data_IF_710672858740
#
_entry.id   IF_710672858740
#
_cell.length_a   1.000
_cell.length_b   1.000
_cell.length_c   1.000
_cell.angle_alpha   90.00
_cell.angle_beta   90.00
_cell.angle_gamma   90.00
#
_symmetry.space_group_name_H-M   'P 1'
#
loop_
_entity.id
_entity.type
_entity.pdbx_description
1 polymer ?
#
# COMPACT_ATOMS: atom_id res chain seq x y z
N UNK A 1 59.60 -51.22 21.19
CA UNK A 1 58.99 -51.22 22.55
C UNK A 1 58.68 -49.54 23.14
N UNK A 2 57.75 -49.35 23.46
CA UNK A 2 56.91 -47.93 24.13
C UNK A 2 57.75 -46.72 23.18
N UNK A 3 56.46 -45.88 23.20
CA UNK A 3 56.37 -44.46 22.69
C UNK A 3 56.44 -44.16 24.74
N UNK A 4 56.72 -42.79 24.90
CA UNK A 4 56.15 -42.38 26.16
C UNK A 4 56.30 -40.76 25.46
N UNK A 5 54.70 -40.69 25.61
CA UNK A 5 53.79 -39.09 25.40
C UNK A 5 54.56 -38.12 26.70
N UNK A 6 54.69 -36.95 26.03
CA UNK A 6 55.09 -36.14 27.07
C UNK A 6 53.57 -35.15 26.96
N UNK A 7 53.24 -35.04 28.41
CA UNK A 7 51.79 -33.99 28.08
C UNK A 7 52.58 -32.83 28.61
N UNK A 8 51.65 -31.90 27.61
CA UNK A 8 51.88 -30.49 27.73
C UNK A 8 50.57 -30.10 28.42
N UNK A 9 50.21 -29.40 29.50
CA UNK A 9 49.18 -28.97 30.35
C UNK A 9 49.50 -27.68 29.45
N UNK A 10 48.61 -26.75 28.95
CA UNK A 10 48.14 -25.83 28.45
C UNK A 10 46.99 -25.06 28.51
N UNK A 11 46.74 -24.45 29.68
CA UNK A 11 45.84 -23.80 29.95
C UNK A 11 45.64 -22.61 28.90
N UNK A 12 44.48 -22.22 28.40
CA UNK A 12 44.68 -21.57 27.42
C UNK A 12 43.19 -20.71 29.04
N UNK A 13 43.52 -19.56 29.01
CA UNK A 13 42.94 -18.56 29.84
C UNK A 13 41.70 -17.74 28.57
N UNK A 14 40.62 -18.14 28.52
CA UNK A 14 39.96 -17.46 27.54
C UNK A 14 39.59 -16.21 28.04
N UNK A 15 39.99 -14.85 27.93
CA UNK A 15 39.66 -13.65 27.92
C UNK A 15 37.99 -13.41 27.40
N UNK A 16 37.41 -13.33 27.83
CA UNK A 16 36.25 -12.70 27.19
C UNK A 16 36.01 -11.54 26.97
N UNK A 17 36.36 -10.92 25.84
CA UNK A 17 36.25 -9.45 25.90
C UNK A 17 34.97 -9.03 25.38
N UNK A 18 34.45 -8.46 26.82
CA UNK A 18 33.08 -7.69 26.48
C UNK A 18 32.96 -6.69 25.78
N UNK A 19 33.16 -6.82 24.34
CA UNK A 19 32.03 -5.61 23.40
C UNK A 19 31.04 -4.89 24.17
N UNK A 20 30.62 -4.31 24.46
CA UNK A 20 29.79 -3.03 24.48
C UNK A 20 29.20 -2.42 23.28
N UNK A 21 28.33 -3.92 22.50
CA UNK A 21 27.27 -2.78 22.00
C UNK A 21 26.51 -1.62 22.34
N UNK A 22 27.09 -0.69 22.80
CA UNK A 22 26.15 0.46 22.67
C UNK A 22 24.89 0.49 21.35
N UNK A 23 23.82 -0.55 21.85
CA UNK A 23 22.73 -0.35 20.60
C UNK A 23 22.38 0.77 20.29
N UNK A 24 22.48 1.18 19.53
CA UNK A 24 21.70 2.15 18.85
C UNK A 24 20.15 2.18 19.30
N UNK A 25 19.38 3.17 19.56
CA UNK A 25 18.09 3.37 19.82
C UNK A 25 17.33 2.70 18.94
N UNK A 26 16.61 1.78 19.17
CA UNK A 26 15.53 0.85 17.90
C UNK A 26 14.94 2.18 17.62
N UNK A 27 15.49 2.46 15.83
CA UNK A 27 14.69 3.18 15.29
C UNK A 27 13.21 3.00 15.11
N UNK A 28 12.29 4.22 15.62
CA UNK A 28 10.89 4.01 15.97
C UNK A 28 10.59 2.68 14.39
N UNK A 29 9.77 2.10 15.42
CA UNK A 29 8.90 1.22 15.04
C UNK A 29 8.11 1.85 14.45
N UNK A 30 7.85 2.60 12.68
CA UNK A 30 7.17 3.66 12.17
C UNK A 30 6.03 1.95 11.62
N UNK A 31 5.10 2.40 12.68
CA UNK A 31 3.88 1.66 12.35
C UNK A 31 4.25 0.96 10.83
N UNK A 32 4.22 0.34 10.30
CA UNK A 32 3.73 -0.92 9.18
C UNK A 32 2.42 -0.33 8.98
N UNK A 33 2.35 1.05 8.30
CA UNK A 33 1.01 1.47 8.05
C UNK A 33 0.62 0.33 6.69
N UNK A 34 -0.79 0.11 7.38
CA UNK A 34 -1.87 -1.25 6.47
C UNK A 34 -1.91 0.04 5.00
N UNK A 35 -1.65 -0.52 4.23
CA UNK A 35 -1.68 0.00 2.66
C UNK A 35 -3.06 0.67 2.13
N UNK A 36 -3.78 0.17 3.05
CA UNK A 36 -5.19 0.59 3.41
C UNK A 36 -5.58 0.95 4.94
N UNK A 37 -4.45 2.34 4.92
CA UNK A 37 -4.58 2.69 7.14
C UNK A 37 -5.74 3.03 7.35
N UNK A 38 -5.66 3.56 8.29
CA UNK A 38 -5.98 4.03 9.30
C UNK A 38 -5.81 5.54 9.50
N UNK A 39 -5.71 5.75 8.13
CA UNK A 39 -5.21 7.41 8.19
C UNK A 39 -6.40 8.78 8.42
N UNK A 40 -5.66 9.37 9.59
CA UNK A 40 -6.87 10.61 9.88
C UNK A 40 -7.03 11.23 9.25
N UNK A 41 -8.16 11.73 8.48
CA UNK A 41 -8.63 12.41 7.25
C UNK A 41 -8.96 14.31 8.56
N UNK A 42 -8.44 15.05 8.21
CA UNK A 42 -8.88 16.50 9.06
C UNK A 42 -10.24 16.44 8.83
N UNK A 43 -10.67 15.78 9.49
CA UNK A 43 -13.02 16.54 10.08
C UNK A 43 -14.00 16.23 8.79
N UNK A 44 -14.68 16.30 9.31
CA UNK A 44 -16.20 16.23 8.64
C UNK A 44 -16.21 16.59 7.32
N UNK A 45 -16.38 15.54 6.80
CA UNK A 45 -16.23 15.93 5.35
C UNK A 45 -18.13 15.41 4.97
N UNK A 46 -18.88 16.42 3.97
CA UNK A 46 -19.76 16.09 3.80
C UNK A 46 -19.76 14.99 2.60
N UNK A 47 -20.78 14.40 2.97
CA UNK A 47 -20.75 13.25 2.08
C UNK A 47 -21.54 13.12 0.59
N UNK A 48 -22.17 14.56 0.89
CA UNK A 48 -22.69 14.75 -0.83
C UNK A 48 -22.12 15.88 -1.82
N UNK A 49 -21.16 15.86 -0.98
CA UNK A 49 -19.83 16.58 -2.08
C UNK A 49 -18.76 15.79 -2.83
N UNK A 50 -18.74 14.51 -2.52
CA UNK A 50 -17.57 13.79 -2.41
C UNK A 50 -18.08 12.95 -3.88
N UNK A 51 -17.96 13.99 -5.18
CA UNK A 51 -17.94 13.37 -6.37
C UNK A 51 -17.18 12.38 -7.02
N UNK A 52 -17.60 12.05 -8.21
CA UNK A 52 -16.59 10.89 -8.90
C UNK A 52 -15.47 11.50 -8.96
N UNK A 53 -14.60 10.10 -7.90
CA UNK A 53 -13.22 10.18 -7.95
C UNK A 53 -12.71 9.59 -9.76
N UNK A 54 -11.92 10.25 -10.15
CA UNK A 54 -11.20 9.98 -11.59
C UNK A 54 -9.59 9.82 -11.39
N UNK A 55 -9.00 8.44 -11.61
CA UNK A 55 -7.55 8.47 -11.72
C UNK A 55 -7.15 8.80 -13.04
N UNK A 56 -6.45 9.68 -13.09
CA UNK A 56 -6.36 9.93 -14.64
C UNK A 56 -4.59 10.22 -14.42
N UNK A 57 -3.55 9.62 -13.78
CA UNK A 57 -2.38 9.24 -13.51
C UNK A 57 -2.23 7.80 -12.85
N UNK A 58 -1.28 7.03 -13.33
CA UNK A 58 -1.35 6.04 -12.16
C UNK A 58 0.44 5.53 -12.55
N UNK A 59 1.14 6.18 -11.30
CA UNK A 59 2.80 5.85 -11.18
C UNK A 59 3.05 4.72 -10.32
N UNK A 60 4.01 4.00 -11.06
CA UNK A 60 4.46 2.76 -10.32
C UNK A 60 5.90 3.08 -9.83
N UNK A 61 5.98 3.50 -8.79
CA UNK A 61 7.57 3.32 -7.92
C UNK A 61 7.73 1.97 -7.87
N UNK A 62 6.90 0.38 -7.88
CA UNK A 62 7.56 -0.53 -7.44
C UNK A 62 8.80 -1.24 -8.91
N UNK A 63 9.47 -2.05 -8.03
CA UNK A 63 10.19 -2.57 -9.28
C UNK A 63 9.91 -3.77 -9.82
N UNK A 64 8.97 -3.47 -9.45
CA UNK A 64 7.71 -4.77 -10.87
C UNK A 64 6.63 -4.14 -11.18
N UNK A 65 6.21 -4.74 -12.30
CA UNK A 65 5.21 -4.24 -13.70
C UNK A 65 3.99 -4.35 -12.23
N UNK A 66 3.07 -3.76 -12.14
CA UNK A 66 1.65 -3.25 -11.94
C UNK A 66 0.75 -3.29 -13.16
N UNK A 67 -0.62 -4.32 -13.23
CA UNK A 67 -1.48 -4.34 -13.61
C UNK A 67 -2.81 -3.59 -13.12
N UNK A 68 -3.50 -3.22 -13.99
CA UNK A 68 -4.58 -2.28 -13.15
C UNK A 68 -5.93 -2.33 -14.13
N UNK A 69 -7.04 -3.20 -13.24
CA UNK A 69 -7.83 -3.66 -14.05
C UNK A 69 -9.47 -3.11 -13.02
N UNK A 70 -10.24 -1.97 -14.26
CA UNK A 70 -11.57 -1.76 -13.75
C UNK A 70 -12.24 -3.18 -13.33
N UNK A 71 -12.90 -3.33 -12.42
CA UNK A 71 -14.06 -4.30 -12.42
C UNK A 71 -15.55 -4.02 -12.52
N UNK A 72 -15.85 -2.45 -12.47
CA UNK A 72 -16.89 -2.56 -12.92
C UNK A 72 -16.76 -1.68 -14.93
N UNK A 73 -15.64 -1.44 -15.50
CA UNK A 73 -15.39 -1.14 -16.39
C UNK A 73 -14.00 -2.19 -16.95
N UNK A 74 -14.78 -3.49 -17.34
CA UNK A 74 -13.29 -4.32 -18.12
C UNK A 74 -12.70 -4.13 -19.35
N UNK A 75 -13.26 -2.87 -19.88
CA UNK A 75 -12.69 -2.79 -20.74
C UNK A 75 -11.04 -1.45 -20.54
N UNK A 76 -11.26 -1.39 -19.93
CA UNK A 76 -10.31 -0.57 -19.05
C UNK A 76 -9.07 -1.10 -18.12
N UNK A 77 -8.39 -1.88 -18.71
CA UNK A 77 -7.39 -2.47 -17.86
C UNK A 77 -6.07 -2.50 -19.00
N UNK A 78 -4.64 -2.02 -17.85
CA UNK A 78 -3.37 -1.27 -18.39
C UNK A 78 -2.42 -2.08 -17.58
N UNK A 79 -1.59 -2.37 -18.12
CA UNK A 79 0.04 -1.97 -17.29
C UNK A 79 0.63 -0.83 -17.32
N UNK A 80 1.46 -1.18 -16.18
CA UNK A 80 2.70 -0.01 -15.89
C UNK A 80 3.80 -0.45 -15.71
N UNK A 81 4.95 0.08 -16.35
CA UNK A 81 6.19 -0.86 -16.42
C UNK A 81 6.68 -0.24 -14.76
N UNK A 82 7.83 -0.89 -14.52
CA UNK A 82 8.21 -0.74 -13.39
C UNK A 82 8.81 0.78 -13.24
N UNK A 83 8.87 1.61 -11.88
CA UNK A 83 9.51 3.39 -12.29
C UNK A 83 8.30 4.30 -13.33
N UNK A 84 7.41 3.64 -14.15
CA UNK A 84 6.69 3.91 -15.22
C UNK A 84 5.38 4.97 -14.57
N UNK A 85 4.78 5.25 -15.63
CA UNK A 85 3.47 5.58 -15.35
C UNK A 85 2.80 5.67 -16.29
N UNK A 86 1.16 4.95 -16.14
CA UNK A 86 0.13 5.12 -17.15
C UNK A 86 -0.48 6.65 -16.75
N UNK A 87 -1.43 7.52 -18.27
CA UNK A 87 -2.09 8.44 -17.86
C UNK A 87 -3.41 8.04 -18.81
N UNK A 88 -4.24 8.49 -18.92
CA UNK A 88 -5.74 8.02 -19.11
C UNK A 88 -7.02 8.78 -18.12
N UNK A 89 -8.27 8.08 -18.22
CA UNK A 89 -9.02 8.33 -17.17
C UNK A 89 -9.75 6.74 -16.85
N UNK A 90 -9.76 7.05 -15.36
CA UNK A 90 -10.64 5.73 -14.79
C UNK A 90 -11.27 5.95 -13.64
N UNK A 91 -12.43 5.83 -13.52
CA UNK A 91 -13.39 6.94 -12.67
C UNK A 91 -13.34 5.70 -11.60
N UNK A 92 -13.32 5.82 -10.36
CA UNK A 92 -13.13 4.90 -8.86
C UNK A 92 -14.73 4.49 -8.87
N UNK A 93 -14.68 2.97 -8.82
CA UNK A 93 -16.18 2.40 -8.70
C UNK A 93 -17.44 2.93 -7.38
N UNK A 94 -18.19 3.26 -7.38
CA UNK A 94 -18.84 3.08 -6.38
C UNK A 94 -19.68 1.84 -5.63
N UNK A 95 -19.10 1.31 -4.32
CA UNK A 95 -19.08 0.04 -3.91
C UNK A 95 -19.44 0.08 -2.99
N UNK A 96 -20.97 -0.41 -2.30
CA UNK A 96 -21.96 0.22 -1.11
C UNK A 96 -21.68 -1.62 -0.29
N UNK A 97 -21.12 -2.36 -0.45
CA UNK A 97 -21.31 -3.63 -0.06
C UNK A 97 -20.40 -4.70 -0.47
N UNK A 98 -19.62 -6.17 0.40
CA UNK A 98 -19.21 -6.92 0.00
C UNK A 98 -19.65 -7.60 -1.89
N UNK A 99 -21.16 -7.80 -1.62
CA UNK A 99 -21.19 -8.16 -3.22
C UNK A 99 -21.49 -7.46 -4.19
N UNK A 100 -21.00 -6.35 -3.94
CA UNK A 100 -20.46 -5.23 -5.25
C UNK A 100 -18.72 -5.23 -5.56
N UNK A 101 -17.86 -5.86 -4.60
CA UNK A 101 -16.64 -5.74 -4.43
C UNK A 101 -16.38 -6.21 -6.13
N UNK A 102 -17.23 -7.49 -6.49
CA UNK A 102 -16.26 -7.61 -8.10
C UNK A 102 -16.29 -6.08 -9.14
N UNK A 103 -16.71 -4.81 -8.66
CA UNK A 103 -16.99 -3.58 -9.05
C UNK A 103 -15.23 -3.02 -8.69
N UNK A 104 -14.85 -3.14 -8.18
CA UNK A 104 -13.71 -2.32 -7.28
C UNK A 104 -12.17 -2.59 -8.48
N UNK A 105 -11.43 -1.54 -8.45
CA UNK A 105 -10.23 -1.45 -9.14
C UNK A 105 -9.35 -2.48 -8.69
N UNK A 106 -9.01 -3.04 -9.13
CA UNK A 106 -7.56 -4.50 -9.07
C UNK A 106 -6.39 -3.81 -9.34
N UNK A 107 -5.53 -3.71 -8.61
CA UNK A 107 -4.22 -3.95 -8.60
C UNK A 107 -3.27 -5.08 -8.12
N UNK A 108 -2.36 -5.68 -9.31
CA UNK A 108 -1.87 -7.05 -9.55
C UNK A 108 -0.29 -6.39 -9.49
N UNK A 109 0.75 -7.01 -8.88
CA UNK A 109 1.81 -7.29 -9.40
C UNK A 109 2.21 -8.27 -8.23
N UNK A 110 3.55 -8.97 -9.43
CA UNK A 110 3.81 -10.86 -8.90
C UNK A 110 2.74 -11.93 -8.65
N UNK A 111 1.79 -11.81 -9.71
CA UNK A 111 0.87 -12.94 -10.21
C UNK A 111 -0.24 -13.04 -8.92
N UNK A 112 -0.41 -11.65 -8.22
CA UNK A 112 -0.95 -11.61 -6.74
C UNK A 112 -1.87 -10.25 -7.24
N UNK A 113 -3.72 -10.27 -7.15
CA UNK A 113 -3.88 -9.18 -6.47
C UNK A 113 -3.47 -8.52 -5.28
N UNK A 114 -2.59 -7.64 -5.19
CA UNK A 114 -2.67 -6.75 -4.17
C UNK A 114 -3.59 -6.13 -3.34
N UNK A 115 -4.54 -5.45 -3.96
CA UNK A 115 -5.06 -4.67 -3.50
C UNK A 115 -6.96 -4.47 -4.61
N UNK A 116 -8.01 -4.32 -3.65
CA UNK A 116 -9.43 -3.92 -4.05
C UNK A 116 -9.15 -2.44 -4.18
N UNK A 117 -9.77 -1.57 -4.88
CA UNK A 117 -9.73 0.14 -4.67
C UNK A 117 -11.36 0.30 -5.06
N UNK A 118 -11.74 1.20 -4.37
CA UNK A 118 -13.18 1.57 -4.51
C UNK A 118 -13.49 3.01 -3.82
N UNK A 119 -14.48 3.21 -4.06
CA UNK A 119 -15.08 4.82 -3.56
C UNK A 119 -16.74 4.42 -2.59
N UNK A 120 -16.53 4.64 -1.53
CA UNK A 120 -17.67 3.73 -0.92
C UNK A 120 -19.27 4.53 -0.91
N UNK A 121 -19.95 4.02 -1.15
CA UNK A 121 -21.58 4.03 -1.49
C UNK A 121 -22.05 4.29 -0.12
N UNK A 122 -22.61 5.39 0.48
CA UNK A 122 -23.73 5.04 1.56
C UNK A 122 -22.90 5.18 3.19
N UNK A 123 -23.59 5.64 4.38
CA UNK A 123 -22.96 5.11 5.32
C UNK A 123 -22.18 7.02 5.78
N UNK A 124 -21.54 6.24 6.85
CA UNK A 124 -20.78 7.67 7.41
C UNK A 124 -18.97 7.63 6.83
N UNK A 125 -19.14 6.48 6.06
CA UNK A 125 -17.81 6.82 5.29
C UNK A 125 -17.85 7.36 3.53
N UNK A 126 -19.46 7.55 3.34
CA UNK A 126 -19.53 7.98 2.13
C UNK A 126 -18.68 8.94 0.99
N UNK A 127 -18.30 8.48 -0.05
CA UNK A 127 -17.43 9.09 -1.03
C UNK A 127 -16.25 8.86 -0.86
N UNK A 128 -15.59 8.00 0.57
CA UNK A 128 -13.79 7.79 0.85
C UNK A 128 -13.67 6.84 -0.41
N UNK A 129 -12.31 6.89 -0.57
CA UNK A 129 -11.43 5.93 -1.14
C UNK A 129 -11.41 4.90 -0.30
N UNK A 130 -11.31 3.85 -0.49
CA UNK A 130 -10.98 2.58 0.57
C UNK A 130 -10.17 1.52 -0.41
N UNK A 131 -9.68 1.05 0.44
CA UNK A 131 -9.06 -0.28 -0.55
C UNK A 131 -9.07 -1.25 0.51
N UNK A 132 -8.74 -2.86 -0.02
CA UNK A 132 -9.00 -4.19 0.81
C UNK A 132 -7.74 -4.39 0.35
N UNK A 133 -6.88 -5.79 0.99
CA UNK A 133 -5.73 -6.47 0.32
C UNK A 133 -6.39 -7.86 0.19
N UNK A 134 -7.54 -7.60 0.66
CA UNK A 134 -8.49 -9.51 0.89
C UNK A 134 -9.61 -9.61 0.16
N UNK A 135 -9.69 -8.12 -0.61
CA UNK A 135 -11.14 -8.06 -1.60
C UNK A 135 -12.58 -7.86 -0.83
N UNK A 136 -12.14 -7.76 1.00
CA UNK A 136 -13.28 -7.56 2.02
C UNK A 136 -13.33 -6.09 1.89
N UNK A 137 -15.28 -5.70 1.49
CA UNK A 137 -15.56 -4.51 2.07
C UNK A 137 -15.65 -4.03 3.71
N UNK A 138 -16.05 -4.68 4.19
CA UNK A 138 -16.08 -4.08 5.84
C UNK A 138 -14.65 -4.57 6.48
N UNK A 139 -13.68 -5.03 5.92
CA UNK A 139 -12.62 -5.24 6.35
C UNK A 139 -11.16 -4.02 5.27
N UNK A 140 -12.12 -3.61 4.47
CA UNK A 140 -11.64 -2.20 3.74
C UNK A 140 -10.95 -0.88 4.52
N UNK A 141 -9.18 -0.86 4.10
CA UNK A 141 -8.95 0.88 5.38
C UNK A 141 -9.12 1.92 4.18
N UNK A 142 -8.93 3.08 4.52
CA UNK A 142 -9.19 4.32 3.41
C UNK A 142 -7.98 4.16 3.08
N UNK A 143 -7.80 5.12 1.74
CA UNK A 143 -6.42 5.12 0.94
C UNK A 143 -5.58 6.17 1.75
N UNK A 144 -4.36 6.53 1.93
CA UNK A 144 -4.29 7.31 2.37
C UNK A 144 -3.58 8.51 0.93
N UNK A 145 -3.92 9.77 1.11
CA UNK A 145 -4.12 10.36 0.23
C UNK A 145 -3.90 11.64 1.02
N UNK A 146 -3.49 12.37 0.11
CA UNK A 146 -3.97 14.23 0.29
C UNK A 146 -4.63 15.48 0.35
N UNK A 147 -5.60 14.11 -0.47
CA UNK A 147 -6.37 14.83 -1.46
C UNK A 147 -8.32 14.26 -1.24
N UNK A 148 -8.62 14.80 -0.32
CA UNK A 148 -9.90 14.26 0.72
C UNK A 148 -11.48 14.31 -0.23
N UNK A 149 -11.45 14.82 -1.15
CA UNK A 149 -12.96 14.56 -2.18
C UNK A 149 -12.39 14.16 -3.56
N UNK A 150 -13.64 14.56 -4.28
CA UNK A 150 -13.90 13.37 -5.41
C UNK A 150 -12.48 14.35 -6.46
N UNK A 151 -13.44 14.03 -7.97
CA UNK A 151 -12.32 15.02 -9.10
C UNK A 151 -11.10 14.16 -9.15
N UNK A 152 -9.45 14.97 -9.76
CA UNK A 152 -8.97 14.10 -10.90
C UNK A 152 -7.46 13.98 -9.97
N UNK A 153 -7.06 12.84 -9.83
CA UNK A 153 -6.39 12.47 -8.43
C UNK A 153 -5.17 11.28 -9.70
N UNK A 154 -3.99 11.54 -9.13
CA UNK A 154 -3.05 10.51 -9.19
C UNK A 154 -3.01 9.56 -8.15
N UNK A 155 -3.21 8.26 -8.75
CA UNK A 155 -2.71 7.10 -7.81
C UNK A 155 -0.97 7.01 -7.97
N UNK A 156 -0.40 6.74 -6.55
CA UNK A 156 0.90 6.44 -6.80
C UNK A 156 0.97 5.23 -6.14
N UNK A 157 1.63 4.08 -6.59
CA UNK A 157 1.64 3.06 -6.16
C UNK A 157 2.98 2.50 -5.65
N UNK A 158 3.84 2.82 -4.04
CA UNK A 158 4.99 2.87 -3.69
C UNK A 158 5.84 1.10 -3.41
N UNK A 159 6.85 1.82 -3.78
CA UNK A 159 7.59 0.41 -3.16
C UNK A 159 7.79 -0.33 -2.05
N UNK A 160 7.14 0.34 -0.88
CA UNK A 160 7.15 0.16 0.26
C UNK A 160 4.88 -0.78 0.41
N UNK A 161 4.96 -1.01 -0.77
CA UNK A 161 3.39 -1.62 -1.16
C UNK A 161 2.31 -0.90 -0.79
N UNK A 162 2.44 0.42 -0.55
CA UNK A 162 1.48 1.22 0.10
C UNK A 162 0.86 1.57 -1.31
N UNK A 163 -0.87 2.35 -1.10
CA UNK A 163 -1.60 3.01 -1.96
C UNK A 163 -1.30 4.42 -1.47
N UNK A 164 -1.02 5.57 -2.40
CA UNK A 164 -1.50 7.35 -1.69
C UNK A 164 -1.97 7.83 -3.18
N UNK A 165 -3.13 8.73 -2.71
CA UNK A 165 -3.93 9.37 -3.81
C UNK A 165 -3.03 10.95 -3.37
N UNK A 166 -2.52 11.35 -5.03
CA UNK A 166 -2.74 12.46 -5.02
C UNK A 166 -3.73 13.41 -5.59
N UNK A 167 -3.21 14.82 -5.10
CA UNK A 167 -4.24 16.30 -6.52
C UNK A 167 -3.24 16.11 -7.25
N UNK A 168 -3.73 16.14 -8.93
CA UNK A 168 -3.53 17.01 -9.49
C UNK A 168 -3.78 18.59 -9.72
N UNK A 169 -2.79 19.04 -9.16
CA UNK A 169 -2.76 20.85 -9.47
C UNK A 169 -3.30 20.98 -10.69
N UNK A 170 -4.24 21.55 -11.04
CA UNK A 170 -4.70 22.08 -12.76
C UNK A 170 -5.89 21.61 -12.92
N UNK A 171 -6.99 20.45 -12.11
CA UNK A 171 -8.53 20.48 -12.54
C UNK A 171 -9.19 21.52 -11.75
N UNK A 172 -9.80 22.12 -12.53
CA UNK A 172 -10.89 23.34 -12.37
C UNK A 172 -11.91 23.13 -10.99
#
# INVERSE_FOLDING_TARGET
MRAFRRTLTSSIAAVSASTLFTAAPPADATAASSPCGNGPWPGWHNPLINGLTDITEVANQTSHEVQVKDGENPDIHFTVPAGGKWTGSMWVPWVGRQNEMRKSITITWGNRTRYWMFQTFGGSDQGDIKCSATGGFEISGRVSSDAVEGGKKRLVIRDNDTLFLEWISGAP
#
